data_IF_195638178388
#
_entry.id   IF_195638178388
#
_cell.length_a   1.000
_cell.length_b   1.000
_cell.length_c   1.000
_cell.angle_alpha   90.00
_cell.angle_beta   90.00
_cell.angle_gamma   90.00
#
_symmetry.space_group_name_H-M   'P 1'
#
loop_
_entity.id
_entity.type
_entity.pdbx_description
1 polymer ?
#
# COMPACT_ATOMS: atom_id res chain seq x y z
N UNK A 1 -14.34 -33.92 36.92
CA UNK A 1 -13.08 -33.36 35.60
C UNK A 1 -14.80 -32.72 34.81
N UNK A 2 -14.79 -31.33 34.44
CA UNK A 2 -15.96 -30.74 33.71
C UNK A 2 -15.11 -30.89 32.20
N UNK A 3 -16.54 -30.92 31.37
CA UNK A 3 -16.19 -30.97 30.33
C UNK A 3 -15.46 -29.59 29.67
N UNK A 4 -14.03 -29.80 29.02
CA UNK A 4 -13.48 -28.93 28.10
C UNK A 4 -14.38 -28.90 27.12
N UNK A 5 -15.01 -27.29 27.13
CA UNK A 5 -15.57 -27.01 26.34
C UNK A 5 -14.40 -26.47 25.18
N UNK A 6 -14.83 -27.33 23.77
CA UNK A 6 -14.35 -27.34 22.96
C UNK A 6 -14.02 -25.46 22.33
N UNK A 7 -12.48 -25.06 22.20
CA UNK A 7 -12.27 -23.70 21.93
C UNK A 7 -13.21 -23.76 20.37
N UNK A 8 -14.22 -22.59 20.30
CA UNK A 8 -15.09 -22.04 18.89
C UNK A 8 -13.94 -22.04 18.18
N UNK A 9 -13.89 -22.96 16.97
CA UNK A 9 -13.92 -23.28 15.77
C UNK A 9 -12.14 -22.32 15.49
N UNK A 10 -11.39 -22.99 15.79
CA UNK A 10 -9.52 -22.99 15.88
C UNK A 10 -9.91 -23.23 14.08
N UNK A 11 -8.50 -22.20 13.43
CA UNK A 11 -8.42 -22.38 12.17
C UNK A 11 -7.47 -23.77 12.14
N UNK A 12 -7.70 -24.50 11.00
CA UNK A 12 -6.73 -25.57 11.22
C UNK A 12 -5.00 -25.15 11.03
N UNK A 13 -4.84 -26.58 11.78
CA UNK A 13 -2.90 -26.50 11.14
C UNK A 13 -2.12 -25.70 9.73
N UNK A 14 -1.15 -25.17 9.37
CA UNK A 14 -1.01 -24.94 8.36
C UNK A 14 -0.11 -26.09 7.58
N UNK A 15 -0.33 -26.57 6.41
CA UNK A 15 -0.15 -27.57 6.00
C UNK A 15 1.90 -27.71 6.23
N UNK A 16 2.07 -28.56 5.59
CA UNK A 16 3.21 -29.15 6.12
C UNK A 16 4.37 -28.11 4.68
N UNK A 17 5.34 -27.59 5.22
CA UNK A 17 6.77 -26.50 4.75
C UNK A 17 6.09 -24.47 4.25
N UNK A 18 4.53 -24.56 5.03
CA UNK A 18 3.66 -23.70 5.47
C UNK A 18 4.52 -23.31 6.58
N UNK A 19 4.92 -21.84 6.48
CA UNK A 19 5.28 -20.86 7.58
C UNK A 19 4.44 -19.81 7.92
N UNK A 20 3.86 -19.89 9.54
CA UNK A 20 3.58 -18.89 9.94
C UNK A 20 4.11 -18.41 11.52
N UNK A 21 3.53 -17.37 11.87
CA UNK A 21 4.54 -16.97 13.12
C UNK A 21 4.11 -17.53 14.30
N UNK A 22 4.68 -17.35 15.42
CA UNK A 22 3.45 -17.26 16.87
C UNK A 22 2.54 -16.45 16.89
N UNK A 23 1.28 -16.70 17.12
CA UNK A 23 0.27 -15.63 17.94
C UNK A 23 0.66 -15.13 18.81
N UNK A 24 0.27 -13.99 18.65
CA UNK A 24 0.96 -12.97 20.06
C UNK A 24 -0.44 -12.33 20.39
N UNK A 25 -0.74 -12.44 21.80
CA UNK A 25 -1.92 -11.96 22.28
C UNK A 25 -3.07 -13.27 22.62
N UNK A 26 -4.27 -13.07 22.54
CA UNK A 26 -5.81 -13.75 22.87
C UNK A 26 -5.44 -14.97 21.77
N UNK A 27 -5.77 -16.20 22.24
CA UNK A 27 -6.19 -17.49 21.35
C UNK A 27 -7.74 -17.36 20.71
N UNK A 28 -8.59 -16.31 21.08
CA UNK A 28 -9.97 -16.40 20.43
C UNK A 28 -10.14 -15.68 19.83
N UNK A 29 -10.86 -15.58 19.12
CA UNK A 29 -11.60 -14.95 18.03
C UNK A 29 -12.22 -13.43 18.24
N UNK A 30 -11.84 -12.45 17.85
CA UNK A 30 -12.76 -11.47 18.38
C UNK A 30 -12.90 -10.65 17.27
N UNK A 31 -14.76 -10.93 17.30
CA UNK A 31 -15.33 -10.59 15.92
C UNK A 31 -16.07 -8.61 16.79
N UNK A 32 -15.05 -7.94 16.34
CA UNK A 32 -15.13 -5.95 16.68
C UNK A 32 -15.89 -5.43 15.54
N UNK A 33 -16.34 -4.55 15.88
CA UNK A 33 -16.70 -3.43 14.91
C UNK A 33 -15.92 -2.49 14.37
N UNK A 34 -15.28 -2.82 13.67
CA UNK A 34 -14.19 -2.17 13.11
C UNK A 34 -14.58 -0.69 12.96
N UNK A 35 -13.36 0.10 12.93
CA UNK A 35 -13.77 1.71 12.13
C UNK A 35 -12.94 2.21 11.15
N UNK A 36 -13.14 1.43 9.43
CA UNK A 36 -12.23 1.04 8.61
C UNK A 36 -10.88 2.23 8.58
N UNK A 37 -10.11 2.01 8.30
CA UNK A 37 -8.42 3.04 7.76
C UNK A 37 -8.23 2.37 6.76
N UNK A 38 -7.25 2.87 5.84
CA UNK A 38 -6.33 2.23 5.32
C UNK A 38 -5.13 3.87 5.16
N UNK A 39 -3.99 2.67 5.53
CA UNK A 39 -2.86 3.43 6.27
C UNK A 39 -1.50 2.95 5.37
N UNK A 40 -1.13 3.73 4.15
CA UNK A 40 -0.26 3.59 3.30
C UNK A 40 1.23 4.61 4.02
N UNK A 41 2.33 3.45 3.44
CA UNK A 41 3.43 3.92 4.42
C UNK A 41 4.87 4.13 3.84
N UNK A 42 5.72 5.17 3.65
CA UNK A 42 6.83 5.01 2.46
C UNK A 42 7.59 4.01 2.99
N UNK A 43 8.23 3.08 3.59
CA UNK A 43 9.22 2.11 4.10
C UNK A 43 10.32 2.66 4.91
N UNK A 44 11.14 2.14 5.10
CA UNK A 44 12.36 2.40 6.06
C UNK A 44 11.94 2.31 7.93
N UNK A 45 11.55 3.17 9.10
CA UNK A 45 10.78 2.92 9.70
C UNK A 45 9.32 3.41 9.81
N UNK A 46 8.67 2.37 10.21
CA UNK A 46 7.21 2.67 10.61
C UNK A 46 6.93 3.81 11.20
N UNK A 47 6.09 4.66 10.72
CA UNK A 47 5.46 5.59 11.94
C UNK A 47 4.24 5.28 13.00
N UNK A 48 4.32 5.41 14.23
CA UNK A 48 4.18 4.96 15.19
C UNK A 48 2.92 5.51 15.75
N UNK A 49 2.57 6.99 15.16
CA UNK A 49 1.59 7.31 15.33
C UNK A 49 -0.01 6.98 14.44
N UNK A 50 0.26 6.87 12.89
CA UNK A 50 -0.17 6.31 11.97
C UNK A 50 -0.72 4.37 12.20
N UNK A 51 0.34 4.20 12.63
CA UNK A 51 0.56 2.70 13.31
C UNK A 51 -1.05 2.44 14.39
N UNK A 52 -0.47 3.36 14.97
CA UNK A 52 -1.86 3.74 16.79
C UNK A 52 -3.20 3.70 15.95
N UNK A 53 -3.02 4.46 14.83
CA UNK A 53 -5.07 4.62 14.23
C UNK A 53 -5.06 3.49 13.34
N UNK A 54 -4.24 2.24 12.71
CA UNK A 54 -4.99 1.33 12.15
C UNK A 54 -4.96 0.28 13.46
N UNK A 55 -4.66 0.11 14.32
CA UNK A 55 -4.62 -0.53 15.51
C UNK A 55 -6.14 -0.15 15.98
N UNK A 56 -6.41 1.13 16.71
CA UNK A 56 -7.42 1.74 17.38
C UNK A 56 -8.58 1.32 16.11
N UNK A 57 -8.57 1.29 14.58
CA UNK A 57 -9.30 1.01 13.87
C UNK A 57 -9.97 -0.10 13.84
N UNK A 58 -9.22 -1.31 14.56
CA UNK A 58 -9.49 -2.66 14.35
C UNK A 58 -10.29 -2.67 15.38
N UNK A 59 -10.30 -2.06 16.40
CA UNK A 59 -11.29 -1.60 17.54
C UNK A 59 -11.08 -3.07 18.88
N UNK A 60 -10.31 -3.55 19.06
CA UNK A 60 -9.79 -4.83 20.00
C UNK A 60 -9.74 -5.88 18.85
N UNK A 61 -9.38 -6.13 17.40
CA UNK A 61 -9.71 -7.04 16.61
C UNK A 61 -7.90 -7.55 16.49
N UNK A 62 -8.63 -8.42 15.67
CA UNK A 62 -7.63 -9.63 15.11
C UNK A 62 -6.42 -8.96 13.95
N UNK A 63 -5.22 -9.11 13.68
CA UNK A 63 -4.45 -8.37 13.01
C UNK A 63 -3.70 -10.03 12.44
N UNK A 64 -3.85 -9.47 10.92
CA UNK A 64 -2.86 -10.43 10.26
C UNK A 64 -1.88 -9.91 9.52
N UNK A 65 -0.25 -9.88 9.86
CA UNK A 65 0.29 -9.31 8.88
C UNK A 65 0.98 -10.52 7.78
N UNK A 66 0.55 -10.11 6.25
CA UNK A 66 1.23 -10.53 5.05
C UNK A 66 2.32 -10.53 4.95
N UNK A 67 3.17 -11.45 4.67
CA UNK A 67 4.41 -10.67 4.44
C UNK A 67 5.33 -11.85 3.21
N UNK A 68 6.09 -11.52 2.49
CA UNK A 68 6.74 -12.00 1.29
C UNK A 68 7.61 -13.11 1.90
N UNK A 69 8.76 -12.45 2.63
CA UNK A 69 10.17 -12.83 3.73
C UNK A 69 10.29 -12.33 4.76
N UNK A 70 10.79 -12.71 5.72
CA UNK A 70 11.68 -12.07 6.44
C UNK A 70 11.43 -12.79 7.97
N UNK A 71 11.24 -11.26 9.16
CA UNK A 71 10.43 -11.90 10.39
C UNK A 71 9.38 -12.29 10.45
N UNK A 72 9.02 -13.38 11.29
CA UNK A 72 7.54 -13.73 11.61
C UNK A 72 7.36 -12.95 13.30
N UNK A 73 8.54 -12.42 13.92
CA UNK A 73 8.03 -11.63 15.19
C UNK A 73 7.92 -10.08 15.73
N UNK A 74 8.65 -9.50 14.23
CA UNK A 74 8.94 -7.88 14.58
C UNK A 74 7.37 -7.35 14.14
N UNK A 75 7.01 -7.65 13.41
CA UNK A 75 5.45 -6.77 13.20
C UNK A 75 4.81 -7.02 14.53
N UNK A 76 4.22 -8.42 14.76
CA UNK A 76 3.85 -9.34 16.36
C UNK A 76 3.42 -8.22 17.48
N UNK A 77 5.34 -8.27 17.65
CA UNK A 77 6.45 -7.24 18.40
C UNK A 77 5.77 -5.90 18.46
N UNK A 78 5.54 -5.48 17.25
CA UNK A 78 5.40 -4.16 17.40
C UNK A 78 4.19 -3.66 17.97
N UNK A 79 3.03 -3.92 17.16
CA UNK A 79 1.52 -4.29 17.17
C UNK A 79 1.56 -4.53 18.55
N UNK A 80 2.15 -5.66 19.09
CA UNK A 80 1.61 -5.88 20.87
C UNK A 80 2.10 -5.59 21.86
N UNK A 81 3.48 -4.70 21.37
CA UNK A 81 4.43 -4.84 22.74
C UNK A 81 5.00 -3.51 22.43
N UNK A 82 5.41 -2.79 21.25
CA UNK A 82 6.13 -1.34 21.49
C UNK A 82 5.03 -0.33 20.92
N UNK A 83 4.45 -0.04 20.61
CA UNK A 83 3.21 0.49 20.39
C UNK A 83 2.35 1.09 21.78
N UNK A 84 2.14 1.95 21.74
CA UNK A 84 1.19 3.02 22.88
C UNK A 84 -0.17 3.06 22.62
N UNK A 85 -0.56 2.26 21.88
CA UNK A 85 -2.67 2.37 21.65
C UNK A 85 -2.87 2.09 22.54
N UNK A 86 -4.33 3.22 22.31
CA UNK A 86 -5.56 3.59 23.08
C UNK A 86 -6.28 1.94 23.13
N UNK A 87 -6.10 1.84 22.15
CA UNK A 87 -6.85 0.51 21.80
C UNK A 87 -6.14 -0.59 21.85
N UNK A 88 -5.86 -2.02 22.32
CA UNK A 88 -4.95 -3.12 21.84
C UNK A 88 -5.52 -3.71 21.09
N UNK A 89 -4.85 -4.42 20.02
CA UNK A 89 -5.29 -5.53 18.99
C UNK A 89 -5.64 -6.72 19.84
N UNK A 90 -6.41 -7.35 19.36
CA UNK A 90 -6.38 -8.84 20.74
C UNK A 90 -5.73 -9.62 20.46
N UNK A 91 -5.35 -10.01 19.18
CA UNK A 91 -4.19 -10.60 18.75
C UNK A 91 -3.49 -10.12 17.27
N UNK A 92 -2.10 -11.05 17.03
CA UNK A 92 -1.40 -10.47 16.01
C UNK A 92 -0.47 -11.77 15.45
N UNK A 93 -0.79 -12.14 14.09
CA UNK A 93 0.12 -13.39 13.59
C UNK A 93 0.85 -12.75 12.48
N UNK A 94 2.08 -13.19 12.00
CA UNK A 94 2.56 -13.14 10.96
C UNK A 94 2.51 -14.67 9.99
N UNK A 95 2.34 -14.21 8.43
CA UNK A 95 2.00 -15.24 7.52
C UNK A 95 2.85 -14.87 6.41
N UNK A 96 3.70 -16.22 6.11
CA UNK A 96 4.14 -15.99 4.45
C UNK A 96 3.83 -16.56 3.60
N UNK A 97 2.92 -15.61 2.43
CA UNK A 97 2.44 -15.26 1.56
C UNK A 97 3.38 -15.57 -0.27
N UNK A 98 3.96 -15.86 -0.56
CA UNK A 98 5.27 -15.51 -1.05
C UNK A 98 5.25 -16.50 -2.10
N UNK A 99 4.17 -17.22 -2.29
CA UNK A 99 3.79 -18.12 -3.12
C UNK A 99 2.19 -18.78 -3.65
N UNK A 100 1.76 -19.76 -4.46
CA UNK A 100 0.33 -19.26 -4.64
C UNK A 100 0.20 -20.87 -3.46
N UNK A 101 0.76 -21.77 -3.15
CA UNK A 101 0.74 -22.36 -2.49
C UNK A 101 0.88 -22.15 -0.36
N UNK A 102 1.78 -21.48 -0.63
CA UNK A 102 1.41 -20.79 0.91
C UNK A 102 0.00 -19.78 0.81
N UNK A 103 -0.42 -19.19 0.22
CA UNK A 103 -1.25 -17.42 0.08
C UNK A 103 -2.50 -18.74 0.21
N UNK A 104 -2.86 -19.67 -0.53
CA UNK A 104 -4.13 -20.38 0.07
C UNK A 104 -3.96 -21.67 0.47
N UNK A 105 -3.30 -21.66 1.72
CA UNK A 105 -3.30 -22.54 2.54
C UNK A 105 -4.39 -21.76 3.66
N UNK A 106 -5.21 -23.26 3.75
CA UNK A 106 -6.58 -23.58 4.50
C UNK A 106 -6.13 -22.42 6.23
N UNK A 107 -5.56 -22.54 6.67
CA UNK A 107 -5.13 -22.24 7.96
C UNK A 107 -4.36 -20.33 7.70
N UNK A 108 -4.19 -20.15 6.84
CA UNK A 108 -3.64 -18.57 6.30
C UNK A 108 -5.07 -17.66 5.71
N UNK A 109 -6.21 -18.80 4.78
CA UNK A 109 -7.39 -18.29 4.49
C UNK A 109 -8.19 -18.31 5.52
N UNK A 110 -8.06 -18.95 6.45
CA UNK A 110 -9.05 -19.29 7.34
C UNK A 110 -8.80 -17.92 8.29
N UNK A 111 -7.30 -17.91 8.83
CA UNK A 111 -7.33 -16.36 9.56
C UNK A 111 -7.51 -15.18 8.97
N UNK A 112 -7.16 -15.08 7.56
CA UNK A 112 -7.45 -13.96 7.42
C UNK A 112 -9.04 -13.75 7.27
N UNK A 113 -10.06 -14.66 7.19
CA UNK A 113 -11.04 -14.24 7.00
C UNK A 113 -11.46 -13.69 8.51
N UNK A 114 -10.84 -14.23 9.61
CA UNK A 114 -11.48 -13.63 10.67
C UNK A 114 -10.75 -12.31 11.23
N UNK A 115 -9.97 -11.71 10.77
CA UNK A 115 -8.79 -10.57 11.19
C UNK A 115 -9.72 -9.57 10.76
N UNK A 116 -9.76 -8.11 11.80
CA UNK A 116 -10.20 -7.21 11.46
C UNK A 116 -8.97 -6.13 11.19
N UNK A 117 -7.95 -6.26 11.08
CA UNK A 117 -6.93 -5.45 10.38
C UNK A 117 -6.02 -6.36 9.73
N UNK A 118 -5.31 -6.46 8.36
CA UNK A 118 -4.40 -6.94 7.58
C UNK A 118 -3.61 -5.65 7.34
N UNK A 119 -2.03 -6.00 7.28
CA UNK A 119 -0.94 -5.41 7.11
C UNK A 119 -0.25 -6.44 6.27
N UNK A 120 -0.02 -4.92 4.86
CA UNK A 120 1.08 -5.98 3.94
C UNK A 120 2.38 -5.55 4.29
N UNK A 121 3.67 -5.90 4.53
CA UNK A 121 4.76 -5.92 5.02
C UNK A 121 5.59 -5.28 3.87
N UNK A 122 6.46 -4.44 3.75
CA UNK A 122 7.50 -4.47 2.97
C UNK A 122 8.11 -5.96 2.55
N UNK A 123 9.14 -4.99 1.66
CA UNK A 123 9.51 -6.46 0.80
C UNK A 123 9.77 -6.56 -0.67
N UNK A 124 9.81 -7.57 -1.54
CA UNK A 124 9.49 -7.42 -2.83
C UNK A 124 7.79 -7.52 -3.29
N UNK A 125 7.72 -6.73 -3.97
CA UNK A 125 6.16 -6.78 -4.18
C UNK A 125 5.58 -7.60 -5.66
N UNK A 126 6.88 -8.22 -6.17
CA UNK A 126 6.64 -9.61 -7.36
C UNK A 126 5.81 -10.35 -6.30
N UNK A 127 6.24 -10.56 -5.47
CA UNK A 127 5.76 -12.15 -4.51
C UNK A 127 4.72 -11.78 -3.94
N UNK A 128 3.87 -10.64 -3.93
CA UNK A 128 2.63 -10.14 -3.54
C UNK A 128 1.60 -10.17 -4.96
N UNK A 129 2.20 -9.23 -6.23
CA UNK A 129 1.70 -9.27 -7.16
C UNK A 129 0.91 -10.19 -8.56
N UNK A 130 2.43 -11.06 -8.16
CA UNK A 130 2.40 -12.04 -9.42
C UNK A 130 2.45 -13.32 -8.53
N UNK A 131 2.93 -13.25 -6.92
CA UNK A 131 2.86 -14.83 -6.35
C UNK A 131 1.47 -15.04 -6.25
N UNK A 132 0.52 -14.34 -5.32
CA UNK A 132 -0.27 -14.70 -5.25
C UNK A 132 -1.98 -14.90 -6.86
N UNK A 133 -1.87 -16.16 -6.40
CA UNK A 133 -3.22 -16.59 -7.90
C UNK A 133 -4.84 -15.48 -7.59
N UNK A 134 -4.96 -15.14 -8.64
CA UNK A 134 -6.43 -14.47 -8.49
C UNK A 134 -7.47 -15.20 -7.69
N UNK A 135 -7.89 -16.34 -7.21
CA UNK A 135 -8.55 -17.30 -5.62
C UNK A 135 -8.26 -15.74 -4.83
N UNK A 136 -6.91 -16.01 -4.93
CA UNK A 136 -6.90 -15.64 -3.71
C UNK A 136 -6.66 -13.72 -3.24
N UNK A 137 -6.41 -13.43 -4.41
CA UNK A 137 -6.55 -11.49 -4.70
C UNK A 137 -8.29 -11.36 -4.64
N UNK A 138 -9.17 -12.48 -5.28
CA UNK A 138 -10.40 -12.09 -4.75
C UNK A 138 -11.06 -12.26 -3.33
N UNK A 139 -10.40 -13.60 -2.99
CA UNK A 139 -10.71 -13.50 -1.66
C UNK A 139 -10.26 -12.13 -0.66
N UNK A 140 -9.04 -11.25 -0.72
CA UNK A 140 -8.48 -10.69 0.39
C UNK A 140 -9.15 -9.18 -0.69
N UNK A 141 -9.57 -9.07 -1.82
CA UNK A 141 -10.34 -7.93 -1.96
C UNK A 141 -11.60 -8.04 -1.34
N UNK A 142 -12.75 -8.83 -1.65
CA UNK A 142 -13.99 -8.95 -0.68
C UNK A 142 -13.83 -8.99 0.62
N UNK A 143 -12.70 -9.19 1.21
CA UNK A 143 -12.29 -8.78 3.17
C UNK A 143 -12.12 -7.32 2.82
N UNK A 144 -10.84 -7.12 2.38
CA UNK A 144 -10.10 -5.57 2.77
C UNK A 144 -10.82 -4.26 1.92
N UNK A 145 -12.18 -4.74 1.21
CA UNK A 145 -12.85 -3.23 0.33
C UNK A 145 -14.23 -3.09 1.45
N UNK A 146 -14.44 -4.47 2.14
CA UNK A 146 -15.38 -4.06 3.24
C UNK A 146 -15.06 -3.11 4.34
N UNK A 147 -15.18 -3.53 5.58
CA UNK A 147 -14.75 -2.80 7.41
C UNK A 147 -13.81 -3.30 8.14
N UNK A 148 -13.09 -4.32 7.51
CA UNK A 148 -11.47 -4.37 7.84
C UNK A 148 -10.66 -3.01 7.46
N UNK A 149 -9.42 -2.80 8.24
CA UNK A 149 -8.27 -2.08 8.16
C UNK A 149 -7.34 -2.33 7.94
N UNK A 150 -7.00 -1.64 7.24
CA UNK A 150 -6.15 -2.07 5.91
C UNK A 150 -4.57 -1.47 6.22
N UNK A 151 -3.42 -1.83 5.90
CA UNK A 151 -2.36 -1.19 5.64
C UNK A 151 -1.07 -1.42 5.25
N UNK A 152 -0.38 -1.25 4.81
CA UNK A 152 0.90 -1.91 4.15
C UNK A 152 1.71 -0.50 4.52
N UNK A 153 3.34 -1.26 4.21
CA UNK A 153 4.60 0.22 3.95
C UNK A 153 5.26 -0.85 2.73
N UNK A 154 6.00 0.53 1.97
CA UNK A 154 6.80 -0.45 1.17
C UNK A 154 6.39 -0.79 -0.02
N UNK A 155 7.07 -1.77 -0.53
CA UNK A 155 6.10 -3.09 -1.35
C UNK A 155 4.57 -3.52 -1.03
N UNK A 156 3.96 -3.35 0.24
CA UNK A 156 2.96 -3.58 0.88
C UNK A 156 2.02 -2.46 0.64
N UNK A 157 2.37 -0.54 0.62
CA UNK A 157 2.01 -0.03 0.26
C UNK A 157 1.60 0.02 -1.06
N UNK A 158 2.60 -0.03 -2.03
CA UNK A 158 2.98 -0.17 -3.32
C UNK A 158 1.47 -1.37 -4.06
N UNK A 159 1.33 -2.10 -3.51
CA UNK A 159 0.42 -3.04 -3.56
C UNK A 159 -1.10 -3.09 -3.92
N UNK A 160 -1.46 -2.07 -2.92
CA UNK A 160 -2.52 -1.93 -2.69
C UNK A 160 -3.37 -0.77 -3.46
N UNK A 161 -2.42 0.28 -4.45
CA UNK A 161 -3.11 0.99 -5.87
C UNK A 161 -3.97 -0.31 -6.55
N UNK A 162 -4.76 0.81 -7.42
CA UNK A 162 -5.60 0.05 -8.67
C UNK A 162 -4.20 -0.27 -9.60
N UNK A 163 -3.30 0.48 -9.96
CA UNK A 163 -2.18 -0.15 -10.72
C UNK A 163 -1.16 -0.04 -9.55
N UNK A 164 -0.01 -1.01 -9.80
CA UNK A 164 0.83 -1.22 -8.69
C UNK A 164 2.19 -1.38 -9.95
N UNK A 165 3.56 -0.44 -9.38
CA UNK A 165 4.24 -1.00 -10.02
C UNK A 165 4.74 -2.61 -10.00
N UNK A 166 5.04 -3.61 -10.41
CA UNK A 166 5.54 -5.03 -9.75
C UNK A 166 6.56 -5.31 -9.53
N UNK A 167 7.56 -4.69 -10.76
CA UNK A 167 8.96 -5.05 -10.20
C UNK A 167 9.14 -6.54 -10.62
N UNK A 168 8.06 -7.13 -11.88
CA UNK A 168 8.64 -8.47 -12.48
C UNK A 168 10.11 -8.67 -13.24
N UNK A 169 10.29 -7.63 -13.76
CA UNK A 169 11.48 -7.02 -14.04
C UNK A 169 12.93 -7.06 -14.26
N UNK A 170 12.41 -6.67 -12.52
CA UNK A 170 13.61 -5.93 -11.85
C UNK A 170 13.06 -4.47 -11.50
N UNK A 171 13.86 -3.63 -10.76
CA UNK A 171 14.01 -2.22 -10.68
C UNK A 171 14.05 -1.40 -11.69
N UNK A 172 14.04 -0.04 -11.51
CA UNK A 172 14.02 0.74 -12.94
C UNK A 172 14.44 2.36 -12.44
N UNK A 173 15.08 2.87 -12.53
CA UNK A 173 15.85 3.87 -12.21
C UNK A 173 14.73 4.87 -12.85
N UNK A 174 14.28 6.65 -12.13
CA UNK A 174 13.66 7.79 -13.04
C UNK A 174 14.85 7.68 -14.55
N UNK A 175 15.67 7.71 -13.80
CA UNK A 175 16.49 8.15 -15.93
C UNK A 175 15.97 7.28 -16.40
N UNK A 176 15.88 6.02 -16.57
CA UNK A 176 15.70 4.66 -17.45
C UNK A 176 14.09 4.51 -17.53
N UNK A 177 13.21 5.21 -16.46
CA UNK A 177 12.15 5.00 -17.53
C UNK A 177 11.76 6.25 -18.04
N UNK A 178 12.37 7.34 -17.61
CA UNK A 178 12.25 9.38 -18.65
C UNK A 178 12.61 8.22 -19.87
N UNK A 179 13.96 7.82 -20.25
CA UNK A 179 14.26 7.72 -21.13
C UNK A 179 13.67 6.55 -21.96
N UNK A 180 13.23 6.05 -21.87
CA UNK A 180 12.04 4.33 -22.17
C UNK A 180 10.90 4.18 -21.60
N UNK A 181 9.87 4.64 -21.82
CA UNK A 181 8.85 4.61 -21.10
C UNK A 181 8.09 3.27 -21.19
N UNK A 182 8.08 2.34 -22.47
CA UNK A 182 8.44 1.50 -23.21
C UNK A 182 8.93 0.03 -22.64
N UNK A 183 10.01 0.24 -21.87
CA UNK A 183 10.94 -0.68 -21.58
C UNK A 183 9.93 -2.05 -20.92
N UNK A 184 10.09 -3.18 -21.05
CA UNK A 184 10.26 -3.78 -20.31
C UNK A 184 9.99 -4.04 -18.60
N UNK A 185 10.97 -3.05 -17.96
CA UNK A 185 11.13 -2.71 -16.55
C UNK A 185 10.02 -1.98 -16.32
N UNK A 186 9.16 -1.35 -17.15
CA UNK A 186 7.97 -0.47 -16.62
C UNK A 186 6.90 -1.54 -16.69
N UNK A 187 7.00 -2.29 -15.71
CA UNK A 187 6.17 -3.60 -15.79
C UNK A 187 4.87 -2.78 -14.80
N UNK A 188 3.54 -3.26 -14.77
CA UNK A 188 2.55 -2.71 -14.05
C UNK A 188 1.68 -4.33 -13.74
N UNK A 189 0.77 -4.22 -12.70
CA UNK A 189 0.20 -5.08 -12.40
C UNK A 189 -1.26 -4.36 -11.79
N UNK A 190 -2.33 -5.03 -11.82
CA UNK A 190 -3.26 -4.52 -11.57
C UNK A 190 -4.49 -5.22 -10.57
N UNK A 191 -3.89 -5.09 -9.51
CA UNK A 191 -4.49 -6.07 -8.54
C UNK A 191 -6.05 -6.09 -7.77
N UNK A 192 -6.55 -7.32 -7.62
CA UNK A 192 -8.16 -7.87 -7.62
C UNK A 192 -8.62 -7.03 -6.35
N UNK A 193 -7.60 -7.11 -5.80
CA UNK A 193 -7.39 -6.20 -4.13
C UNK A 193 -7.08 -5.01 -3.35
N UNK A 194 -7.02 -4.27 -4.94
CA UNK A 194 -6.56 -2.91 -4.51
C UNK A 194 -7.36 -2.16 -3.84
N UNK A 195 -7.73 -0.97 -2.93
CA UNK A 195 -8.42 -0.64 -2.28
C UNK A 195 -9.39 0.61 -2.63
N UNK A 196 -10.58 0.84 -2.80
CA UNK A 196 -11.43 1.33 -3.48
C UNK A 196 -11.05 3.09 -2.99
N UNK A 197 -10.81 3.71 -2.11
CA UNK A 197 -9.80 5.08 -1.87
C UNK A 197 -9.03 4.87 -2.85
N UNK A 198 -8.13 4.10 -3.43
CA UNK A 198 -7.12 4.19 -4.26
C UNK A 198 -7.44 3.59 -6.33
N UNK A 199 -8.70 4.20 -6.46
CA UNK A 199 -8.88 3.69 -7.45
C UNK A 199 -8.64 5.35 -8.36
N UNK A 200 -7.86 4.46 -9.55
CA UNK A 200 -7.36 5.64 -10.63
C UNK A 200 -5.99 6.22 -9.89
N UNK A 201 -5.68 5.24 -8.76
CA UNK A 201 -4.05 5.70 -8.00
C UNK A 201 -2.72 4.94 -8.17
N UNK A 202 -2.00 5.03 -8.23
CA UNK A 202 -0.69 4.11 -8.00
C UNK A 202 0.19 4.68 -7.43
N UNK A 203 0.55 4.09 -6.05
CA UNK A 203 1.16 4.10 -4.88
C UNK A 203 2.95 4.07 -5.38
N UNK A 204 4.01 4.79 -4.79
CA UNK A 204 5.34 4.38 -5.19
C UNK A 204 5.84 4.88 -3.42
N UNK A 205 6.94 4.05 -2.76
CA UNK A 205 7.29 4.22 -1.65
C UNK A 205 9.00 4.63 -1.77
N UNK A 206 9.35 4.88 -0.42
CA UNK A 206 10.98 5.24 -0.65
C UNK A 206 11.26 6.57 -1.88
N UNK A 207 10.44 7.63 -1.63
CA UNK A 207 10.30 7.85 -2.97
C UNK A 207 11.94 9.22 -3.21
N UNK A 208 11.52 10.11 -2.01
CA UNK A 208 13.00 11.26 -2.29
C UNK A 208 14.10 10.23 -2.01
N UNK A 209 14.31 9.43 -0.92
CA UNK A 209 15.34 8.83 -1.04
C UNK A 209 15.78 8.01 -1.94
N UNK A 210 15.26 7.85 -3.22
CA UNK A 210 15.66 6.92 -4.08
C UNK A 210 15.52 7.60 -5.27
N UNK A 211 15.19 8.71 -5.02
CA UNK A 211 14.99 9.58 -6.85
C UNK A 211 13.64 8.90 -7.77
N UNK A 212 12.55 8.78 -6.98
CA UNK A 212 11.83 8.21 -7.77
C UNK A 212 10.54 8.87 -8.56
N UNK A 213 10.87 10.19 -8.82
CA UNK A 213 9.82 11.27 -9.28
C UNK A 213 9.88 10.89 -10.86
N UNK A 214 10.65 10.65 -11.69
CA UNK A 214 11.05 10.22 -12.88
C UNK A 214 10.12 9.16 -13.02
N UNK A 215 10.59 8.01 -12.66
CA UNK A 215 9.49 6.37 -13.45
C UNK A 215 8.02 6.28 -12.25
N UNK A 216 7.51 7.10 -11.48
CA UNK A 216 6.54 7.42 -10.99
C UNK A 216 5.67 8.22 -11.94
N UNK A 217 6.15 9.53 -12.87
CA UNK A 217 5.69 10.00 -13.37
C UNK A 217 5.17 9.23 -14.97
N UNK A 218 6.45 8.52 -15.27
CA UNK A 218 5.88 7.36 -16.34
C UNK A 218 5.21 5.65 -15.93
N UNK A 219 5.32 5.79 -14.62
CA UNK A 219 4.50 4.46 -14.34
C UNK A 219 2.60 5.34 -14.27
N UNK A 220 2.42 6.37 -13.99
CA UNK A 220 1.33 7.09 -14.63
C UNK A 220 1.13 7.64 -15.60
N UNK A 221 1.53 7.68 -16.84
CA UNK A 221 1.97 7.88 -18.26
C UNK A 221 1.01 6.42 -18.92
N UNK A 222 2.30 5.06 -18.34
CA UNK A 222 1.50 3.77 -19.05
C UNK A 222 0.19 3.22 -18.56
N UNK A 223 -0.27 3.84 -16.76
CA UNK A 223 -1.55 3.37 -16.12
C UNK A 223 -2.42 3.88 -16.93
N UNK A 224 -2.55 5.24 -17.42
CA UNK A 224 -3.36 6.10 -17.56
C UNK A 224 -3.72 5.42 -19.40
N UNK A 225 -2.74 5.20 -20.26
CA UNK A 225 -3.05 4.74 -21.24
C UNK A 225 -3.56 3.16 -21.36
N UNK A 226 -3.09 2.55 -20.69
CA UNK A 226 -3.54 0.97 -20.78
C UNK A 226 -4.78 0.75 -20.11
N UNK A 227 -5.21 1.94 -19.64
CA UNK A 227 -6.60 1.69 -18.93
C UNK A 227 -7.40 2.89 -19.34
N UNK A 228 -6.82 3.82 -20.50
CA UNK A 228 -7.75 4.90 -21.13
C UNK A 228 -8.22 5.94 -19.92
N UNK A 229 -7.63 5.92 -18.92
CA UNK A 229 -8.10 6.65 -18.23
C UNK A 229 -8.26 8.85 -17.99
N UNK A 230 -8.99 9.39 -18.27
CA UNK A 230 -9.05 10.88 -18.03
C UNK A 230 -8.22 11.14 -17.23
N UNK A 231 -8.03 10.70 -15.79
CA UNK A 231 -6.71 11.29 -15.23
C UNK A 231 -6.53 10.41 -14.42
N UNK A 232 -5.16 9.95 -13.61
CA UNK A 232 -4.44 8.80 -12.84
C UNK A 232 -4.19 9.90 -11.52
N UNK A 233 -3.64 9.13 -10.58
CA UNK A 233 -3.23 10.08 -9.45
C UNK A 233 -2.07 9.14 -9.15
N UNK A 234 -0.64 9.98 -9.03
CA UNK A 234 0.20 9.43 -8.14
C UNK A 234 0.87 9.40 -6.59
N UNK A 235 0.62 8.56 -5.99
CA UNK A 235 1.62 8.89 -4.65
C UNK A 235 2.32 8.92 -4.36
N UNK A 236 3.34 8.88 -3.90
CA UNK A 236 5.33 9.31 -3.74
C UNK A 236 5.26 9.49 -1.77
N UNK A 237 5.77 8.62 -1.34
CA UNK A 237 5.83 8.50 -0.09
C UNK A 237 7.21 7.98 0.39
N UNK A 238 8.26 9.20 1.07
CA UNK A 238 9.07 8.91 1.53
C UNK A 238 9.51 8.26 2.71
N UNK A 239 10.87 7.86 2.83
CA UNK A 239 10.62 6.60 4.13
C UNK A 239 10.31 7.14 5.42
N UNK A 240 9.48 6.79 6.41
CA UNK A 240 9.07 7.28 7.50
C UNK A 240 7.70 7.92 7.74
N UNK A 241 6.68 8.12 5.96
CA UNK A 241 6.06 9.04 6.02
C UNK A 241 5.11 7.72 5.64
N UNK A 242 3.70 8.19 6.53
CA UNK A 242 2.30 7.54 6.28
C UNK A 242 1.48 8.41 5.82
N UNK A 243 0.34 8.08 5.01
CA UNK A 243 -0.65 8.46 4.66
C UNK A 243 -1.96 7.63 5.11
N UNK A 244 -2.95 8.21 6.41
CA UNK A 244 -3.79 7.57 6.55
C UNK A 244 -5.21 7.88 5.67
N UNK A 245 -5.92 7.28 5.18
CA UNK A 245 -7.13 7.31 4.97
C UNK A 245 -8.21 7.07 5.84
N UNK A 246 -9.13 8.14 6.22
CA UNK A 246 -10.24 7.28 7.01
C UNK A 246 -11.34 8.14 6.89
N UNK A 247 -12.95 7.56 6.57
CA UNK A 247 -14.03 8.25 6.28
C UNK A 247 -13.75 9.59 5.36
N UNK A 248 -13.44 9.35 4.20
CA UNK A 248 -12.87 10.39 3.56
C UNK A 248 -12.61 11.25 3.46
N UNK A 249 -11.53 11.48 4.39
CA UNK A 249 -10.82 12.85 5.29
C UNK A 249 -9.07 11.58 4.83
N UNK A 250 -7.76 12.74 5.05
CA UNK A 250 -6.58 11.88 4.84
C UNK A 250 -5.90 12.77 5.89
N UNK A 251 -4.71 12.42 6.76
CA UNK A 251 -4.29 12.64 7.46
C UNK A 251 -2.74 12.55 6.97
N UNK A 252 -1.26 13.03 6.64
CA UNK A 252 -0.08 12.81 6.68
C UNK A 252 0.38 13.22 7.62
N UNK A 253 1.20 11.76 8.53
CA UNK A 253 2.88 12.14 9.20
C UNK A 253 3.64 11.67 8.90
N UNK A 254 4.82 13.08 9.03
CA UNK A 254 5.89 12.58 8.75
C UNK A 254 7.19 12.96 9.70
N UNK A 255 8.25 12.55 9.17
CA UNK A 255 9.43 12.99 10.08
C UNK A 255 9.71 14.23 9.61
N UNK A 256 10.44 15.30 10.28
CA UNK A 256 10.89 16.59 9.36
C UNK A 256 11.68 16.06 8.41
N UNK A 257 11.77 17.20 7.39
CA UNK A 257 12.07 17.32 5.75
C UNK A 257 11.90 16.24 5.35
N UNK A 258 10.32 15.84 5.35
CA UNK A 258 10.17 14.39 4.64
C UNK A 258 8.45 14.17 4.79
N UNK A 259 7.91 13.62 3.29
CA UNK A 259 6.80 14.41 2.51
C UNK A 259 6.02 12.81 2.29
N UNK A 260 4.37 13.10 2.19
CA UNK A 260 3.66 12.65 1.00
C UNK A 260 3.59 13.27 -0.15
N UNK A 261 3.97 13.00 -1.55
CA UNK A 261 3.62 13.75 -2.48
C UNK A 261 2.72 13.06 -3.17
N UNK A 262 1.42 14.08 -4.10
CA UNK A 262 0.24 13.62 -4.49
C UNK A 262 0.59 13.94 -6.02
N UNK A 263 0.73 13.16 -7.02
CA UNK A 263 0.98 13.53 -8.33
C UNK A 263 -0.77 13.56 -9.51
N UNK A 264 -1.30 14.56 -10.08
CA UNK A 264 -2.19 13.99 -11.05
C UNK A 264 -1.82 14.63 -12.57
N UNK A 265 -1.88 13.54 -13.61
CA UNK A 265 -1.84 13.44 -14.92
C UNK A 265 -2.96 13.34 -15.52
N UNK A 266 -3.74 14.54 -15.84
CA UNK A 266 -4.59 14.46 -16.38
C UNK A 266 -4.53 14.96 -18.10
N UNK A 267 -3.52 15.57 -18.31
CA UNK A 267 -3.03 15.39 -19.63
C UNK A 267 -3.14 14.03 -21.35
N UNK A 268 -3.16 14.63 -22.45
CA UNK A 268 -2.85 13.43 -23.15
C UNK A 268 -1.26 12.78 -22.78
N UNK A 269 -1.44 11.24 -23.23
CA UNK A 269 -0.16 10.67 -23.44
C UNK A 269 -0.30 9.66 -24.86
N UNK A 270 0.80 10.20 -25.40
CA UNK A 270 1.49 9.11 -26.30
C UNK A 270 2.31 9.19 -26.10
N UNK A 271 2.78 7.40 -26.11
CA UNK A 271 3.81 6.19 -25.97
C UNK A 271 4.27 5.99 -27.07
N UNK A 272 4.92 6.07 -27.80
CA UNK A 272 5.98 5.68 -28.84
C UNK A 272 7.20 4.91 -28.56
N UNK A 273 7.56 3.86 -29.46
CA UNK A 273 9.20 3.21 -29.45
C UNK A 273 10.22 4.08 -29.33
N UNK A 274 10.56 3.50 -28.89
CA UNK A 274 12.46 4.68 -29.27
C UNK A 274 12.27 6.07 -28.81
N UNK A 275 11.30 7.01 -28.27
CA UNK A 275 10.87 7.92 -27.24
C UNK A 275 10.70 8.17 -26.11
N UNK A 276 11.73 9.17 -25.60
CA UNK A 276 11.72 9.58 -24.30
C UNK A 276 10.53 10.33 -24.10
N UNK A 277 10.33 10.01 -23.17
CA UNK A 277 8.39 10.30 -22.31
C UNK A 277 8.43 12.03 -22.19
N UNK A 278 7.46 12.47 -22.54
CA UNK A 278 6.45 13.79 -23.07
C UNK A 278 5.27 13.86 -22.52
N UNK A 279 5.02 14.54 -21.31
CA UNK A 279 3.94 14.90 -20.74
C UNK A 279 3.73 16.44 -20.32
N UNK A 280 2.38 16.62 -20.27
CA UNK A 280 2.02 18.28 -20.19
C UNK A 280 0.76 17.78 -18.91
N UNK A 281 0.48 18.62 -18.48
CA UNK A 281 -0.68 18.98 -17.09
C UNK A 281 -0.82 17.77 -16.19
N UNK A 282 0.72 17.85 -15.78
CA UNK A 282 1.18 17.19 -14.45
C UNK A 282 0.95 18.32 -13.66
N UNK A 283 0.02 17.63 -12.15
CA UNK A 283 0.27 18.58 -11.24
C UNK A 283 1.00 18.10 -10.04
N UNK A 284 1.65 18.71 -8.92
CA UNK A 284 2.44 18.02 -7.75
C UNK A 284 1.80 18.80 -6.91
N UNK A 285 1.42 18.39 -5.92
CA UNK A 285 1.46 18.88 -4.68
C UNK A 285 2.52 17.51 -3.67
N UNK A 286 2.79 18.94 -2.83
CA UNK A 286 3.81 18.71 -1.42
C UNK A 286 2.92 18.58 -0.29
N UNK A 287 2.61 17.05 0.49
CA UNK A 287 2.17 17.33 1.51
C UNK A 287 3.13 17.56 2.57
N UNK A 288 2.95 18.01 3.75
CA UNK A 288 3.55 17.98 4.53
C UNK A 288 3.33 17.00 6.15
N UNK A 289 3.89 17.15 7.44
CA UNK A 289 3.33 16.70 8.49
C UNK A 289 2.31 17.33 8.94
N UNK A 290 1.32 16.62 9.33
CA UNK A 290 0.01 16.93 9.45
C UNK A 290 -0.74 17.75 9.11
N UNK A 291 -0.30 17.33 7.46
CA UNK A 291 -1.39 17.77 6.60
C UNK A 291 -2.59 16.97 5.90
N UNK A 292 -3.73 17.36 6.37
CA UNK A 292 -4.88 17.21 6.30
C UNK A 292 -6.21 17.70 5.66
N UNK A 293 -6.97 16.87 5.32
CA UNK A 293 -8.39 17.50 3.70
C UNK A 293 -9.22 16.29 3.31
N UNK A 294 -10.20 16.12 2.58
CA UNK A 294 -10.62 15.62 2.24
C UNK A 294 -10.02 14.40 1.30
N UNK A 295 -10.34 13.15 1.28
CA UNK A 295 -10.23 12.17 0.14
C UNK A 295 -10.98 12.16 -0.63
N UNK A 296 -10.69 11.96 -2.28
CA UNK A 296 -9.48 11.96 -2.81
C UNK A 296 -9.27 13.47 -2.62
N UNK A 297 -7.98 13.77 -2.77
CA UNK A 297 -7.37 14.79 -2.53
C UNK A 297 -7.62 15.60 -3.71
N UNK A 298 -8.21 16.67 -3.27
CA UNK A 298 -9.16 17.96 -4.91
C UNK A 298 -7.11 18.72 -4.86
N UNK A 299 -6.39 18.38 -5.81
CA UNK A 299 -5.01 18.56 -6.34
C UNK A 299 -4.99 20.54 -6.64
N UNK A 300 -6.10 20.48 -7.01
CA UNK A 300 -6.41 21.96 -8.05
C UNK A 300 -6.95 23.18 -6.92
N UNK A 301 -7.32 22.73 -5.72
CA UNK A 301 -7.83 23.77 -4.56
C UNK A 301 -6.81 23.80 -3.27
N UNK A 302 -5.79 23.55 -3.97
CA UNK A 302 -4.47 23.93 -2.64
C UNK A 302 -3.35 24.17 -3.60
N UNK A 303 -2.31 25.02 -2.85
CA UNK A 303 -0.90 25.07 -3.59
C UNK A 303 -0.09 24.46 -4.16
N UNK A 304 0.21 24.14 -5.59
CA UNK A 304 0.41 22.95 -6.11
C UNK A 304 1.77 23.43 -7.47
N UNK A 305 2.45 22.96 -7.44
CA UNK A 305 3.04 23.18 -8.93
C UNK A 305 3.25 22.36 -10.10
N UNK A 306 2.89 22.98 -10.93
CA UNK A 306 2.49 22.77 -12.41
C UNK A 306 4.13 22.04 -12.93
N UNK A 307 4.15 21.12 -13.29
CA UNK A 307 4.95 20.23 -14.00
C UNK A 307 4.86 19.85 -15.41
N UNK A 308 5.38 19.62 -16.36
CA UNK A 308 6.12 18.86 -17.83
C UNK A 308 7.13 18.09 -17.66
N UNK A 309 7.05 16.95 -18.61
CA UNK A 309 7.45 16.47 -18.48
C UNK A 309 8.08 16.40 -20.60
N UNK A 310 9.48 16.80 -20.77
CA UNK A 310 9.86 17.41 -21.91
C UNK A 310 11.18 16.35 -22.59
N UNK A 311 11.42 15.66 -23.27
CA UNK A 311 11.89 14.61 -23.62
C UNK A 311 12.47 13.75 -23.00
N UNK A 312 11.93 13.56 -21.69
CA UNK A 312 12.70 12.75 -20.57
C UNK A 312 13.18 13.23 -19.03
N UNK A 313 12.91 15.21 -19.85
CA UNK A 313 13.73 16.01 -18.74
C UNK A 313 12.03 16.84 -17.90
N UNK A 314 12.07 16.86 -16.35
CA UNK A 314 11.23 17.07 -15.69
C UNK A 314 11.64 18.31 -15.54
N UNK A 315 10.41 19.96 -16.21
CA UNK A 315 10.47 20.96 -15.69
C UNK A 315 9.34 21.23 -14.92
N UNK A 316 9.78 22.43 -13.82
CA UNK A 316 8.90 22.78 -13.47
C UNK A 316 8.44 23.80 -14.13
N UNK A 317 6.86 24.17 -14.54
CA UNK A 317 6.43 25.35 -15.35
C UNK A 317 5.95 26.44 -14.56
N UNK A 318 5.70 26.05 -12.93
CA UNK A 318 5.23 27.54 -12.19
C UNK A 318 4.40 26.56 -10.69
N UNK A 319 3.93 27.59 -10.00
CA UNK A 319 3.26 27.30 -9.04
C UNK A 319 1.73 27.78 -9.02
N UNK A 320 0.65 27.08 -8.75
CA UNK A 320 -0.82 27.57 -8.65
C UNK A 320 -1.17 28.13 -7.28
N UNK A 321 -1.52 29.44 -6.92
CA UNK A 321 -1.60 29.47 -5.83
C UNK A 321 -3.32 29.70 -5.81
N UNK A 322 -3.99 29.02 -4.97
CA UNK A 322 -5.45 29.12 -5.02
C UNK A 322 -6.50 29.38 -3.90
#
# INVERSE_FOLDING_TARGET
MGPRLKPITECPEPSTGIIIGSLYGNTQDAKTQTQRSLVLMGGGREHDEASNIFLESTNGGDIIILRASGSLTSYPNYFMSTLSSKISANSALTVLTSSPQKAMDSAITCRIKKAEGVWLAGGNQWDYLGGWPQSFQVLLGQLTTGHISVGGTSAGAVSLGEAAFDAQHGTISSQQALADPLSEKVSLSYPIFFQPELKNTLVDSHFTERNREGRLLTFLARFKSEKDRPTVVGIGLDEGVALVIKQDQFEVFAPTGRYAWIYELSGPVSLTTDAKLTLTQVVRLKLTDTAKGSWPVQVQSQESDELAVINGAIQEMGTTHH
#
